data_IF_282747223108
#
_entry.id   IF_282747223108
#
_cell.length_a   1.000
_cell.length_b   1.000
_cell.length_c   1.000
_cell.angle_alpha   90.00
_cell.angle_beta   90.00
_cell.angle_gamma   90.00
#
_symmetry.space_group_name_H-M   'P 1'
#
loop_
_entity.id
_entity.type
_entity.pdbx_description
1 polymer ?
#
# COMPACT_ATOMS: atom_id res chain seq x y z
N UNK A 1 -7.07 -27.06 -11.51
CA UNK A 1 -6.74 -26.18 -9.72
C UNK A 1 -7.24 -27.00 -8.80
N UNK A 2 -6.42 -27.44 -7.76
CA UNK A 2 -7.59 -27.82 -6.66
C UNK A 2 -7.80 -27.05 -5.70
N UNK A 3 -9.12 -26.99 -5.21
CA UNK A 3 -10.27 -26.45 -4.47
C UNK A 3 -9.81 -26.03 -3.39
N UNK A 4 -9.70 -25.08 -2.69
CA UNK A 4 -9.39 -24.33 -1.39
C UNK A 4 -11.18 -24.21 -0.49
N UNK A 5 -11.91 -25.12 0.10
CA UNK A 5 -12.75 -24.86 0.92
C UNK A 5 -12.29 -23.87 1.91
N UNK A 6 -12.99 -22.60 2.15
CA UNK A 6 -12.70 -21.83 2.76
C UNK A 6 -14.28 -21.95 4.14
N UNK A 7 -13.72 -21.95 5.44
CA UNK A 7 -15.00 -22.02 6.51
C UNK A 7 -15.13 -20.93 6.96
N UNK A 8 -16.33 -20.38 6.77
CA UNK A 8 -17.24 -19.01 7.03
C UNK A 8 -17.47 -19.09 8.39
N UNK A 9 -17.69 -18.01 9.51
CA UNK A 9 -18.91 -17.92 10.42
C UNK A 9 -20.16 -17.50 9.62
N UNK A 10 -21.11 -18.20 10.42
CA UNK A 10 -22.57 -18.16 10.09
C UNK A 10 -22.45 -16.63 10.04
N UNK A 11 -21.76 -15.68 10.93
CA UNK A 11 -22.21 -13.78 10.57
C UNK A 11 -21.43 -13.38 9.52
N UNK A 12 -20.41 -13.87 9.38
CA UNK A 12 -19.45 -13.28 8.16
C UNK A 12 -20.12 -13.97 6.95
N UNK A 13 -20.88 -14.67 6.55
CA UNK A 13 -21.35 -15.82 5.67
C UNK A 13 -22.47 -14.74 4.93
N UNK A 14 -23.52 -14.16 6.17
CA UNK A 14 -24.50 -12.87 5.58
C UNK A 14 -23.87 -11.96 5.23
N UNK A 15 -23.54 -11.21 6.52
CA UNK A 15 -22.60 -10.26 5.72
C UNK A 15 -21.95 -10.00 3.91
N UNK A 16 -21.46 -11.34 3.79
CA UNK A 16 -21.02 -11.29 2.50
C UNK A 16 -22.09 -11.44 1.39
N UNK A 17 -23.30 -11.91 2.20
CA UNK A 17 -24.43 -12.01 1.11
C UNK A 17 -25.04 -10.78 0.60
N UNK A 18 -25.02 -10.30 1.69
CA UNK A 18 -25.89 -8.72 1.62
C UNK A 18 -25.20 -7.88 0.55
N UNK A 19 -23.66 -7.75 0.83
CA UNK A 19 -22.80 -7.28 0.63
C UNK A 19 -22.81 -7.06 -1.09
N UNK A 20 -22.68 -8.78 -1.20
CA UNK A 20 -22.62 -9.52 -2.83
C UNK A 20 -24.27 -8.63 -3.53
N UNK A 21 -25.64 -9.13 -2.92
CA UNK A 21 -26.36 -8.55 -3.08
C UNK A 21 -26.78 -7.14 -3.31
N UNK A 22 -26.06 -6.01 -2.80
CA UNK A 22 -26.35 -4.78 -2.94
C UNK A 22 -25.29 -4.47 -4.19
N UNK A 23 -24.23 -5.16 -4.69
CA UNK A 23 -23.30 -5.23 -5.73
C UNK A 23 -24.03 -5.49 -6.66
N UNK A 24 -24.72 -6.47 -6.77
CA UNK A 24 -25.49 -6.74 -7.75
C UNK A 24 -24.44 -8.20 -8.22
N UNK A 25 -23.65 -8.61 -7.86
CA UNK A 25 -22.88 -9.50 -7.89
C UNK A 25 -23.00 -10.86 -6.83
N UNK A 26 -22.78 -12.13 -7.62
CA UNK A 26 -22.53 -13.52 -6.98
C UNK A 26 -21.69 -13.22 -5.32
N UNK A 27 -22.28 -13.99 -4.33
CA UNK A 27 -21.33 -14.34 -3.09
C UNK A 27 -20.27 -14.93 -3.27
N UNK A 28 -20.22 -16.04 -4.41
CA UNK A 28 -18.51 -16.45 -4.55
C UNK A 28 -17.91 -15.12 -5.30
N UNK A 29 -18.31 -14.80 -6.27
CA UNK A 29 -17.31 -13.25 -6.88
C UNK A 29 -16.91 -12.37 -6.09
N UNK A 30 -17.97 -11.94 -4.75
CA UNK A 30 -17.49 -10.86 -4.01
C UNK A 30 -16.23 -11.26 -2.87
N UNK A 31 -16.04 -12.90 -2.57
CA UNK A 31 -15.42 -13.21 -1.70
C UNK A 31 -13.93 -13.68 -2.41
N UNK A 32 -13.68 -13.91 -3.62
CA UNK A 32 -12.86 -13.98 -4.20
C UNK A 32 -12.24 -12.56 -4.69
N UNK A 33 -13.01 -11.83 -5.18
CA UNK A 33 -12.68 -10.62 -4.87
C UNK A 33 -11.89 -9.84 -3.74
N UNK A 34 -12.78 -10.18 -2.76
CA UNK A 34 -12.01 -9.59 -1.80
C UNK A 34 -10.78 -9.89 -1.10
N UNK A 35 -10.65 -11.65 -1.40
CA UNK A 35 -9.33 -12.39 -0.79
C UNK A 35 -7.92 -11.29 -1.94
N UNK A 36 -8.56 -11.34 -3.36
CA UNK A 36 -7.69 -10.87 -4.25
C UNK A 36 -7.12 -9.43 -3.60
N UNK A 37 -7.83 -8.38 -3.24
CA UNK A 37 -7.67 -7.01 -2.71
C UNK A 37 -6.88 -7.28 -1.12
N UNK A 38 -7.26 -8.45 -0.71
CA UNK A 38 -6.49 -8.45 0.49
C UNK A 38 -5.20 -9.11 0.49
N UNK A 39 -5.01 -9.87 -0.76
CA UNK A 39 -2.92 -9.93 -1.73
C UNK A 39 -2.43 -8.99 -2.02
N UNK A 40 -3.14 -8.85 -2.95
CA UNK A 40 -2.64 -6.59 -3.44
C UNK A 40 -2.28 -5.89 -2.79
N UNK A 41 -3.39 -5.64 -1.65
CA UNK A 41 -2.63 -5.09 -0.37
C UNK A 41 -1.59 -5.21 0.60
N UNK A 42 -1.27 -6.97 0.67
CA UNK A 42 -0.66 -7.02 1.38
C UNK A 42 0.86 -7.03 0.87
N UNK A 43 1.19 -7.65 -0.50
CA UNK A 43 1.82 -7.19 -1.71
C UNK A 43 2.26 -6.17 -1.75
N UNK A 44 1.70 -4.58 -1.66
CA UNK A 44 2.45 -3.77 -2.21
C UNK A 44 2.41 -3.19 -0.67
N UNK A 45 2.28 -3.43 0.90
CA UNK A 45 2.61 -3.60 2.04
C UNK A 45 4.42 -3.72 2.21
N UNK A 46 4.15 -5.12 1.73
CA UNK A 46 5.31 -5.91 2.19
C UNK A 46 6.63 -5.25 1.18
N UNK A 47 6.35 -4.73 -0.07
CA UNK A 47 6.80 -3.94 -0.88
C UNK A 47 7.46 -2.61 -0.15
N UNK A 48 6.43 -1.62 0.28
CA UNK A 48 6.64 -0.46 0.86
C UNK A 48 7.61 -0.78 1.94
N UNK A 49 7.32 -1.99 2.82
CA UNK A 49 8.02 -1.68 4.06
C UNK A 49 9.61 -2.05 3.55
N UNK A 50 9.40 -3.15 2.50
CA UNK A 50 10.99 -3.64 2.08
C UNK A 50 11.62 -1.92 1.19
N UNK A 51 11.29 -1.36 0.70
CA UNK A 51 11.56 0.18 0.16
C UNK A 51 12.23 1.01 1.06
N UNK A 52 11.40 1.13 1.99
CA UNK A 52 11.50 2.26 3.61
C UNK A 52 12.85 1.14 4.87
N UNK A 53 13.07 0.21 4.34
CA UNK A 53 14.32 -0.63 4.79
C UNK A 53 15.27 -0.57 4.26
N UNK A 54 15.10 -0.14 2.96
CA UNK A 54 16.45 -0.17 2.29
C UNK A 54 16.68 1.04 2.13
N UNK A 55 16.09 1.93 2.25
CA UNK A 55 16.05 3.68 2.38
C UNK A 55 16.70 3.88 3.90
N UNK A 56 15.94 3.11 4.92
CA UNK A 56 16.82 3.68 6.15
C UNK A 56 18.03 3.02 6.53
N UNK A 57 18.56 2.14 6.03
CA UNK A 57 19.94 1.44 5.77
C UNK A 57 20.55 2.62 5.19
N UNK A 58 20.46 2.64 3.71
CA UNK A 58 21.38 4.10 3.09
C UNK A 58 21.28 5.41 3.97
N UNK A 59 20.27 5.70 4.09
CA UNK A 59 20.37 7.10 4.77
C UNK A 59 21.34 7.20 5.97
N UNK A 60 21.43 5.80 6.76
CA UNK A 60 22.42 5.65 8.09
C UNK A 60 23.57 5.68 7.72
N UNK A 61 23.84 4.62 6.45
CA UNK A 61 25.18 4.59 5.81
C UNK A 61 25.73 5.85 5.19
N UNK A 62 25.05 6.47 4.52
CA UNK A 62 25.32 8.08 4.11
C UNK A 62 25.58 8.74 4.83
N UNK A 63 24.39 8.75 5.99
CA UNK A 63 24.24 10.23 7.06
C UNK A 63 23.47 11.20 6.70
N UNK A 64 23.40 10.89 5.25
CA UNK A 64 22.70 12.07 4.36
C UNK A 64 20.84 11.95 4.54
N UNK A 65 20.09 12.60 4.89
CA UNK A 65 18.37 12.38 4.68
C UNK A 65 18.44 13.71 3.96
N UNK A 66 17.14 13.03 3.52
CA UNK A 66 15.90 14.53 3.59
C UNK A 66 14.98 15.24 3.96
N UNK A 67 15.12 16.77 4.17
CA UNK A 67 14.40 17.37 4.89
C UNK A 67 12.84 17.40 4.77
N UNK A 68 11.93 16.85 5.67
CA UNK A 68 10.88 16.73 5.43
C UNK A 68 9.55 18.10 4.77
N UNK A 69 10.42 19.42 5.28
CA UNK A 69 9.15 20.08 4.31
C UNK A 69 9.73 20.63 3.23
N UNK A 70 10.97 20.26 3.11
CA UNK A 70 11.79 20.58 1.17
C UNK A 70 11.02 18.95 0.66
N UNK A 71 10.81 17.42 1.28
CA UNK A 71 9.95 16.38 0.20
C UNK A 71 8.60 17.14 0.21
N UNK A 72 7.92 17.68 1.00
CA UNK A 72 6.44 17.99 1.14
C UNK A 72 6.18 19.24 0.61
N UNK A 73 7.22 19.96 0.07
CA UNK A 73 7.31 21.06 -1.03
C UNK A 73 6.83 20.66 -2.22
N UNK A 74 8.51 19.97 -2.42
CA UNK A 74 8.97 18.91 -3.85
C UNK A 74 7.28 18.74 -4.21
N UNK A 75 6.60 17.64 -3.33
CA UNK A 75 5.86 16.90 -3.46
C UNK A 75 4.13 16.98 -4.25
N UNK A 76 4.56 18.49 -3.39
CA UNK A 76 2.98 19.61 -3.89
C UNK A 76 3.53 20.46 -5.14
N UNK A 77 4.67 20.40 -5.50
CA UNK A 77 5.50 21.11 -6.57
C UNK A 77 4.70 20.39 -8.03
N UNK A 78 5.47 18.89 -7.80
CA UNK A 78 5.29 17.75 -8.46
C UNK A 78 3.59 17.65 -9.28
N UNK A 79 3.00 17.98 -8.19
CA UNK A 79 1.66 17.72 -8.92
C UNK A 79 1.10 18.39 -9.85
N UNK A 80 1.41 19.63 -10.29
CA UNK A 80 1.32 21.02 -11.49
C UNK A 80 2.71 20.94 -12.13
N UNK A 81 3.64 20.39 -12.16
CA UNK A 81 4.59 20.70 -12.35
C UNK A 81 5.55 19.46 -12.79
N UNK A 82 5.58 18.65 -13.61
CA UNK A 82 6.32 17.54 -13.80
C UNK A 82 7.74 17.50 -13.67
N UNK A 83 8.04 18.51 -13.59
CA UNK A 83 9.98 19.15 -13.60
C UNK A 83 10.74 19.57 -12.57
N UNK A 84 9.32 19.92 -11.54
CA UNK A 84 10.09 20.21 -10.41
C UNK A 84 11.09 19.05 -9.58
N UNK A 85 11.71 20.30 -9.25
CA UNK A 85 13.51 19.98 -8.73
C UNK A 85 13.55 18.95 -7.59
N UNK A 86 13.76 17.73 -7.20
CA UNK A 86 13.92 17.08 -6.33
C UNK A 86 15.06 17.80 -4.95
N UNK A 87 14.53 17.40 -4.16
CA UNK A 87 15.41 17.98 -2.92
C UNK A 87 16.81 17.72 -2.27
N UNK A 88 17.82 18.03 -2.10
CA UNK A 88 19.04 17.26 -1.92
C UNK A 88 19.06 16.66 -0.63
N UNK A 89 19.67 15.88 -0.41
CA UNK A 89 20.21 15.05 0.16
C UNK A 89 21.21 16.03 1.34
N UNK A 90 20.76 16.17 2.87
CA UNK A 90 21.34 17.21 3.61
C UNK A 90 21.64 15.90 5.26
N UNK A 91 23.12 16.43 5.66
CA UNK A 91 23.24 15.83 6.95
C UNK A 91 22.21 15.83 7.91
N UNK A 92 21.66 13.95 8.49
CA UNK A 92 20.86 14.16 9.26
C UNK A 92 21.13 14.23 10.75
N UNK A 93 22.43 13.57 10.78
CA UNK A 93 22.99 13.51 12.11
C UNK A 93 24.21 14.82 12.19
N UNK A 94 24.31 15.40 12.76
CA UNK A 94 25.51 15.73 14.12
C UNK A 94 25.99 15.05 14.61
#
# INVERSE_FOLDING_TARGET
>A
MPTTSLKLSPELKERAVAAAEELGISTHAFMVGAISQAADAAELRAEFVAHAQTALAEMRESGLGYDADDVRTYLRERLSNSEAVRPEAKPWRK
#
